data_IF_238984525694
#
_entry.id   IF_238984525694
#
_cell.length_a   1.000
_cell.length_b   1.000
_cell.length_c   1.000
_cell.angle_alpha   90.00
_cell.angle_beta   90.00
_cell.angle_gamma   90.00
#
_symmetry.space_group_name_H-M   'P 1'
#
loop_
_entity.id
_entity.type
_entity.pdbx_description
1 polymer ?
#
# COMPACT_ATOMS: atom_id res chain seq x y z
N UNK A 1 -22.00 -7.98 14.08
CA UNK A 1 -20.94 -8.37 13.14
C UNK A 1 -21.35 -7.84 11.60
N UNK A 2 -22.71 -8.47 11.73
CA UNK A 2 -23.37 -8.66 9.98
C UNK A 2 -23.53 -7.27 9.65
N UNK A 3 -24.41 -6.14 10.60
CA UNK A 3 -24.30 -4.46 10.54
C UNK A 3 -23.45 -4.08 9.49
N UNK A 4 -22.37 -4.21 10.73
CA UNK A 4 -21.28 -3.48 10.15
C UNK A 4 -20.06 -4.06 8.75
N UNK A 5 -21.19 -5.44 8.52
CA UNK A 5 -20.08 -6.09 7.14
C UNK A 5 -20.82 -5.58 6.31
N UNK A 6 -21.95 -5.49 6.15
CA UNK A 6 -22.84 -4.48 4.90
C UNK A 6 -22.28 -3.15 4.97
N UNK A 7 -22.25 -2.68 6.22
CA UNK A 7 -21.57 -1.05 6.50
C UNK A 7 -20.51 -0.50 5.33
N UNK A 8 -19.35 -1.77 5.82
CA UNK A 8 -18.06 -1.89 4.96
C UNK A 8 -18.08 -1.81 3.24
N UNK A 9 -19.33 -2.10 3.02
CA UNK A 9 -19.50 -2.14 1.70
C UNK A 9 -20.25 -0.44 1.18
N UNK A 10 -20.33 0.86 1.73
CA UNK A 10 -21.25 1.89 1.68
C UNK A 10 -20.23 2.59 0.80
N UNK A 11 -18.68 2.67 1.01
CA UNK A 11 -18.13 3.15 -0.04
C UNK A 11 -18.28 3.22 -1.65
N UNK A 12 -19.35 2.10 -1.94
CA UNK A 12 -19.78 2.25 -3.55
C UNK A 12 -20.67 3.17 -3.53
N UNK A 13 -21.16 3.86 -2.62
CA UNK A 13 -22.58 4.70 -2.72
C UNK A 13 -22.14 6.11 -2.97
N UNK A 14 -20.75 6.82 -2.97
CA UNK A 14 -19.82 7.52 -2.87
C UNK A 14 -18.94 7.30 -4.01
N UNK A 15 -19.18 6.58 -4.29
CA UNK A 15 -18.13 6.20 -5.57
C UNK A 15 -18.47 7.05 -6.93
N UNK A 16 -18.26 7.89 -7.75
CA UNK A 16 -18.01 8.70 -9.01
C UNK A 16 -17.60 7.95 -9.99
N UNK A 17 -18.56 6.62 -10.83
CA UNK A 17 -17.84 6.17 -11.64
C UNK A 17 -17.46 6.85 -13.10
N UNK A 18 -17.84 7.95 -13.12
CA UNK A 18 -17.64 8.76 -14.42
C UNK A 18 -16.29 9.53 -14.29
N UNK A 19 -15.71 9.93 -12.85
CA UNK A 19 -14.65 10.64 -12.51
C UNK A 19 -13.50 9.46 -11.72
N UNK A 20 -14.11 8.68 -11.24
CA UNK A 20 -13.45 7.57 -10.68
C UNK A 20 -12.97 8.15 -8.79
N UNK A 21 -13.39 9.05 -8.53
CA UNK A 21 -13.39 9.46 -7.36
C UNK A 21 -14.32 9.29 -5.98
N UNK A 22 -14.02 9.03 -4.89
CA UNK A 22 -14.49 9.41 -4.04
C UNK A 22 -15.43 10.88 -3.69
N UNK A 23 -16.43 11.18 -3.82
CA UNK A 23 -16.87 12.56 -3.88
C UNK A 23 -17.81 12.93 -3.08
N UNK A 24 -18.15 13.69 -2.72
CA UNK A 24 -19.33 14.49 -1.79
C UNK A 24 -20.50 14.17 -1.93
N UNK A 25 -21.68 14.20 -1.51
CA UNK A 25 -22.62 13.73 -1.56
C UNK A 25 -23.64 14.54 -1.22
N UNK A 26 -24.53 15.65 -1.60
CA UNK A 26 -26.09 15.95 -1.09
C UNK A 26 -27.08 15.12 -0.35
N UNK A 27 -27.60 15.62 0.47
CA UNK A 27 -29.52 15.04 0.94
C UNK A 27 -29.90 14.32 -0.16
N UNK A 28 -29.52 15.42 -1.48
CA UNK A 28 -30.54 14.89 -3.16
C UNK A 28 -29.88 14.02 -3.12
N UNK A 29 -29.49 13.33 -3.10
CA UNK A 29 -28.17 12.38 -3.99
C UNK A 29 -27.38 12.96 -5.28
N UNK A 30 -27.34 14.04 -5.00
CA UNK A 30 -27.22 14.85 -6.80
C UNK A 30 -24.97 15.14 -5.54
N UNK A 31 -24.07 14.79 -6.86
CA UNK A 31 -22.70 15.14 -6.38
C UNK A 31 -22.35 16.74 -5.88
N UNK A 32 -21.42 16.77 -4.95
CA UNK A 32 -21.58 18.35 -4.62
C UNK A 32 -20.43 18.75 -5.91
N UNK A 33 -20.88 20.09 -6.42
CA UNK A 33 -20.33 20.65 -7.11
C UNK A 33 -19.90 22.15 -6.87
N UNK A 34 -18.65 22.53 -7.87
CA UNK A 34 -17.85 22.26 -8.53
C UNK A 34 -16.75 21.10 -8.17
N UNK A 35 -16.55 20.17 -8.68
CA UNK A 35 -15.52 18.98 -8.23
C UNK A 35 -14.25 19.68 -8.59
N UNK A 36 -13.20 19.89 -7.74
CA UNK A 36 -11.94 19.62 -8.39
C UNK A 36 -10.78 18.98 -7.17
N UNK A 37 -10.42 17.91 -8.27
CA UNK A 37 -9.52 16.66 -6.91
C UNK A 37 -8.15 17.27 -6.71
N UNK A 38 -7.66 18.31 -7.46
CA UNK A 38 -6.62 18.92 -6.39
C UNK A 38 -6.73 19.55 -4.78
N UNK A 39 -8.45 20.07 -5.11
CA UNK A 39 -9.03 21.00 -4.27
C UNK A 39 -8.97 20.33 -2.89
N UNK A 40 -8.35 21.46 -1.77
CA UNK A 40 -8.55 20.53 -0.21
C UNK A 40 -10.08 21.25 0.24
N UNK A 41 -11.12 20.17 0.05
CA UNK A 41 -12.44 20.42 0.50
C UNK A 41 -13.18 19.63 1.43
N UNK A 42 -14.06 20.43 1.63
CA UNK A 42 -15.31 19.69 2.95
C UNK A 42 -15.63 18.21 2.76
N UNK A 43 -15.92 18.00 1.52
CA UNK A 43 -15.86 16.21 1.87
C UNK A 43 -14.53 15.60 2.46
N UNK A 44 -13.19 16.08 2.22
CA UNK A 44 -12.26 15.07 2.55
C UNK A 44 -11.63 15.91 3.81
N UNK A 45 -11.32 14.93 4.95
CA UNK A 45 -10.79 15.57 6.27
C UNK A 45 -9.05 15.99 5.97
N UNK A 46 -8.64 16.98 5.86
CA UNK A 46 -6.93 17.03 6.04
C UNK A 46 -6.46 16.75 4.63
N UNK A 47 -7.50 16.55 3.40
CA UNK A 47 -6.48 15.93 2.31
C UNK A 47 -7.48 16.42 1.44
N UNK A 48 -7.09 15.72 -0.37
CA UNK A 48 -7.82 16.18 -1.63
C UNK A 48 -8.39 14.98 -1.50
N UNK A 49 -9.07 15.04 -2.71
CA UNK A 49 -9.70 13.91 -3.61
C UNK A 49 -8.52 12.87 -3.70
N UNK A 50 -7.76 12.97 -4.17
CA UNK A 50 -6.67 12.24 -4.32
C UNK A 50 -6.11 10.77 -3.49
N UNK A 51 -5.95 11.61 -2.04
CA UNK A 51 -5.47 10.85 -1.29
C UNK A 51 -6.49 10.38 -0.63
N UNK A 52 -7.96 10.39 -0.94
CA UNK A 52 -8.86 9.41 -0.68
C UNK A 52 -9.44 8.74 -1.54
N UNK A 53 -8.75 8.83 -2.64
CA UNK A 53 -9.22 8.30 -4.07
C UNK A 53 -8.85 6.58 -3.55
N UNK A 54 -7.92 6.02 -3.43
CA UNK A 54 -7.72 4.65 -2.87
C UNK A 54 -7.98 4.43 -1.03
N UNK A 55 -8.51 4.96 -0.65
CA UNK A 55 -9.24 4.60 0.88
C UNK A 55 -10.21 3.45 1.29
N UNK A 56 -9.88 2.61 0.82
CA UNK A 56 -10.65 1.14 0.78
C UNK A 56 -9.68 -0.09 1.36
N UNK A 57 -9.19 -0.04 2.23
CA UNK A 57 -7.91 -0.98 2.78
C UNK A 57 -8.52 -2.42 3.12
N UNK A 58 -9.88 -2.45 2.84
CA UNK A 58 -10.16 -4.05 3.52
C UNK A 58 -10.82 -4.40 2.50
N UNK A 59 -11.13 -3.75 1.16
CA UNK A 59 -12.03 -4.58 0.19
C UNK A 59 -11.24 -3.51 -1.12
N UNK A 60 -9.45 -4.11 -1.43
CA UNK A 60 -8.73 -3.32 -2.96
C UNK A 60 -9.37 -4.31 -3.76
N UNK A 61 -9.75 -5.19 -4.03
CA UNK A 61 -10.64 -5.78 -5.18
C UNK A 61 -11.50 -5.53 -5.49
N UNK A 62 -12.62 -5.23 -4.32
CA UNK A 62 -13.99 -4.74 -4.66
C UNK A 62 -13.54 -3.15 -5.87
N UNK A 63 -12.69 -2.26 -4.78
CA UNK A 63 -12.44 -1.29 -5.27
C UNK A 63 -11.48 -1.51 -6.71
N UNK A 64 -10.60 -1.98 -6.92
CA UNK A 64 -10.54 -2.63 -8.66
C UNK A 64 -11.48 -2.67 -9.65
N UNK A 65 -12.54 -3.24 -9.35
CA UNK A 65 -13.53 -3.45 -9.81
C UNK A 65 -14.41 -1.91 -10.23
N UNK A 66 -14.54 -1.63 -9.56
CA UNK A 66 -15.05 -0.21 -9.38
C UNK A 66 -14.30 1.24 -10.59
N UNK A 67 -12.95 0.49 -10.18
CA UNK A 67 -12.39 1.20 -11.23
C UNK A 67 -12.17 0.91 -13.18
N UNK A 68 -13.23 0.00 -12.81
CA UNK A 68 -13.13 -0.86 -14.18
C UNK A 68 -11.94 -1.88 -14.43
N UNK A 69 -11.77 -2.49 -13.76
CA UNK A 69 -10.71 -3.30 -13.56
C UNK A 69 -9.40 -3.24 -13.45
N UNK A 70 -8.43 -4.15 -13.44
CA UNK A 70 -7.07 -4.70 -12.74
C UNK A 70 -6.31 -3.53 -13.26
N UNK A 71 -6.11 -2.94 -14.94
CA UNK A 71 -5.33 -2.16 -15.94
C UNK A 71 -5.60 -0.52 -15.35
N UNK A 72 -7.08 -0.31 -15.41
CA UNK A 72 -7.41 1.13 -14.89
C UNK A 72 -7.41 0.80 -13.41
N UNK A 73 -7.14 0.44 -12.67
CA UNK A 73 -6.53 0.38 -11.56
C UNK A 73 -5.14 1.11 -11.14
N UNK A 74 -4.20 0.41 -12.01
CA UNK A 74 -3.09 0.35 -11.86
C UNK A 74 -2.80 1.48 -12.94
N UNK A 75 -3.53 1.97 -13.76
CA UNK A 75 -3.08 2.84 -14.01
C UNK A 75 -3.23 4.35 -13.56
N UNK A 76 -4.26 4.35 -12.76
CA UNK A 76 -4.96 5.18 -11.81
C UNK A 76 -3.86 5.41 -10.68
N UNK A 77 -3.38 4.31 -10.52
CA UNK A 77 -2.55 4.48 -8.88
C UNK A 77 -1.25 4.80 -9.52
N UNK A 78 -0.33 4.32 -10.79
CA UNK A 78 0.04 5.51 -11.71
C UNK A 78 0.12 6.89 -11.38
N UNK A 79 -0.79 6.96 -12.04
CA UNK A 79 -1.02 8.49 -12.06
C UNK A 79 -1.44 9.16 -10.61
N UNK A 80 -1.55 8.80 -9.39
CA UNK A 80 -1.29 9.39 -7.98
C UNK A 80 0.04 10.11 -8.36
N UNK A 81 1.24 9.10 -8.59
CA UNK A 81 2.25 9.09 -7.77
C UNK A 81 3.60 10.45 -9.30
N UNK A 82 2.34 9.98 -10.27
CA UNK A 82 2.78 11.40 -11.35
C UNK A 82 2.31 12.16 -12.12
N UNK A 83 1.48 12.63 -10.96
CA UNK A 83 0.54 14.26 -11.51
C UNK A 83 1.07 15.50 -10.52
N UNK A 84 0.76 16.25 -10.82
CA UNK A 84 1.45 17.67 -10.32
C UNK A 84 1.05 17.48 -8.99
N UNK A 85 2.33 17.54 -7.86
CA UNK A 85 2.02 18.08 -6.45
C UNK A 85 1.49 19.72 -6.41
N UNK A 86 0.73 20.02 -6.96
CA UNK A 86 0.12 21.25 -6.54
C UNK A 86 -1.04 20.88 -6.50
N UNK A 87 -1.61 22.00 -4.91
CA UNK A 87 -2.76 21.56 -4.44
C UNK A 87 -3.40 23.10 -3.94
N UNK A 88 -4.67 22.76 -4.91
CA UNK A 88 -5.53 24.36 -4.19
C UNK A 88 -6.21 24.51 -2.76
N UNK A 89 -5.70 25.21 -2.17
CA UNK A 89 -5.93 25.74 -0.76
C UNK A 89 -4.29 25.51 -0.23
N UNK A 90 -5.17 25.65 1.19
CA UNK A 90 -3.37 25.62 2.45
C UNK A 90 -4.16 24.53 3.29
N UNK A 91 -3.33 23.37 3.37
CA UNK A 91 -3.73 22.65 4.93
C UNK A 91 -2.11 22.18 5.19
N UNK A 92 -1.91 22.23 6.86
CA UNK A 92 -0.31 21.92 7.32
C UNK A 92 -0.16 20.54 7.32
N UNK A 93 -1.17 19.76 6.81
CA UNK A 93 -1.40 18.17 6.84
C UNK A 93 -1.20 17.70 5.48
N UNK A 94 -1.09 18.11 4.82
CA UNK A 94 -0.84 17.76 3.35
C UNK A 94 0.60 18.01 2.58
N UNK A 95 1.76 16.59 3.44
CA UNK A 95 3.20 17.59 3.38
C UNK A 95 3.52 16.08 2.45
N UNK A 96 5.36 15.60 1.99
CA UNK A 96 5.63 14.88 1.85
C UNK A 96 4.56 14.17 0.29
N UNK A 97 4.93 15.21 -0.66
CA UNK A 97 4.06 15.51 -1.72
C UNK A 97 5.08 14.00 -2.76
N UNK A 98 4.85 13.20 -3.09
CA UNK A 98 4.91 12.72 -4.58
C UNK A 98 3.61 12.43 -5.69
N UNK A 99 3.69 13.38 -6.61
CA UNK A 99 2.55 13.55 -7.27
C UNK A 99 1.29 14.54 -5.98
N UNK A 100 0.25 13.49 -6.12
CA UNK A 100 -0.50 13.27 -5.13
C UNK A 100 -0.68 12.63 -3.74
N UNK A 101 0.18 11.65 -4.12
CA UNK A 101 0.52 11.07 -2.55
C UNK A 101 1.17 11.79 -1.69
N UNK A 102 0.36 11.88 -0.76
CA UNK A 102 1.11 12.88 0.44
C UNK A 102 1.67 11.88 1.84
N UNK A 103 2.47 12.14 2.13
CA UNK A 103 3.29 11.24 2.69
C UNK A 103 3.19 11.70 4.52
N UNK A 104 3.16 12.68 4.77
CA UNK A 104 2.93 13.17 5.63
C UNK A 104 1.09 13.22 6.16
N UNK A 105 0.15 12.40 6.19
CA UNK A 105 -0.66 12.68 6.17
C UNK A 105 -1.05 10.88 6.05
N UNK A 106 -1.82 9.88 6.89
CA UNK A 106 -1.84 8.37 6.98
C UNK A 106 -2.72 7.91 6.10
N UNK A 107 -3.75 8.98 5.38
CA UNK A 107 -4.81 7.99 4.43
C UNK A 107 -3.85 7.94 2.94
N UNK A 108 -2.19 8.14 2.89
CA UNK A 108 -1.76 7.72 2.11
C UNK A 108 -1.12 6.56 2.43
N UNK A 109 -1.17 6.16 3.78
CA UNK A 109 0.60 5.08 3.67
C UNK A 109 0.04 3.62 3.21
N UNK A 110 -1.32 2.93 3.49
CA UNK A 110 -0.93 1.80 2.39
C UNK A 110 -1.21 1.60 1.21
N UNK A 111 -1.11 3.28 0.12
CA UNK A 111 -1.23 3.25 -1.40
C UNK A 111 -0.40 2.85 -1.97
N UNK A 112 1.33 2.69 -1.50
CA UNK A 112 2.35 2.30 -2.06
C UNK A 112 2.04 0.72 -2.17
N UNK A 113 1.89 0.26 -1.00
CA UNK A 113 1.35 -1.57 -1.00
C UNK A 113 0.20 -2.04 -2.30
N UNK A 114 -0.60 -1.01 -2.76
CA UNK A 114 -1.74 -1.71 -3.17
C UNK A 114 -1.50 -2.39 -4.80
N UNK A 115 -0.24 -2.06 -5.03
CA UNK A 115 0.63 -2.66 -6.45
C UNK A 115 0.58 -4.03 -6.10
N UNK A 116 0.78 -4.78 -5.09
CA UNK A 116 0.69 -5.87 -4.35
C UNK A 116 -0.27 -6.81 -5.04
N UNK A 117 -1.72 -5.92 -4.25
CA UNK A 117 -3.29 -6.15 -4.83
C UNK A 117 -3.57 -6.80 -6.24
N UNK A 118 -2.42 -6.02 -7.08
CA UNK A 118 -2.93 -5.91 -8.37
C UNK A 118 -2.11 -6.88 -9.07
N UNK A 119 -1.18 -7.78 -8.45
CA UNK A 119 0.11 -8.33 -9.07
C UNK A 119 1.40 -7.69 -9.88
N UNK A 120 1.85 -6.60 -9.10
CA UNK A 120 2.80 -6.17 -9.59
C UNK A 120 3.74 -5.80 -8.08
N UNK A 121 4.08 -6.22 -7.40
CA UNK A 121 4.32 -6.83 -6.10
C UNK A 121 5.87 -5.28 -6.32
N UNK A 122 6.73 -5.56 -7.02
CA UNK A 122 7.75 -5.08 -7.56
C UNK A 122 7.70 -3.55 -7.29
N UNK A 123 6.10 -3.00 -7.81
CA UNK A 123 6.37 -1.48 -7.91
C UNK A 123 6.19 -1.09 -6.56
N UNK A 124 5.54 -2.09 -5.62
CA UNK A 124 5.41 -1.71 -3.99
C UNK A 124 6.99 -1.81 -3.48
N UNK A 125 7.80 -2.48 -3.83
CA UNK A 125 8.92 -2.83 -3.32
C UNK A 125 9.61 -1.18 -3.71
N UNK A 126 9.45 -0.42 -5.35
CA UNK A 126 9.93 0.23 -5.43
C UNK A 126 9.62 1.86 -5.30
N UNK A 127 8.28 2.46 -5.07
CA UNK A 127 7.58 2.96 -4.35
C UNK A 127 8.29 3.13 -2.71
N UNK A 128 7.80 2.04 -1.95
CA UNK A 128 8.16 2.09 -0.53
C UNK A 128 9.74 2.45 0.07
N UNK A 129 10.42 1.87 -0.93
CA UNK A 129 12.25 2.25 -0.83
C UNK A 129 12.51 3.51 -1.01
N UNK A 130 11.23 4.15 -1.97
CA UNK A 130 11.72 5.60 -2.31
C UNK A 130 10.96 6.51 -1.30
N UNK A 131 10.30 5.66 -1.19
CA UNK A 131 9.47 6.63 0.18
C UNK A 131 10.10 6.47 1.50
N UNK A 132 10.91 5.42 1.71
CA UNK A 132 12.06 5.81 3.02
C UNK A 132 13.13 6.49 2.71
N UNK A 133 13.63 6.65 1.67
CA UNK A 133 14.87 7.33 1.38
C UNK A 133 14.47 8.69 1.42
N UNK A 134 13.32 8.93 0.92
CA UNK A 134 13.12 11.09 0.78
C UNK A 134 12.08 11.35 2.18
N UNK A 135 11.77 10.38 2.64
CA UNK A 135 10.78 11.19 3.32
C UNK A 135 10.98 11.33 5.15
N UNK A 136 12.19 10.07 5.49
CA UNK A 136 13.10 10.18 6.32
C UNK A 136 14.37 10.55 6.22
N UNK A 137 15.02 11.49 7.23
CA UNK A 137 15.98 11.67 7.48
C UNK A 137 16.68 11.56 8.92
N UNK A 138 17.56 11.43 9.08
CA UNK A 138 18.51 10.93 10.53
C UNK A 138 18.83 12.64 11.34
N UNK A 139 17.64 13.08 11.59
CA UNK A 139 17.74 14.53 12.13
C UNK A 139 16.95 14.80 13.07
N UNK A 140 16.89 15.71 14.00
CA UNK A 140 15.69 16.03 14.84
C UNK A 140 14.49 16.36 13.88
N UNK A 141 14.21 16.85 12.77
CA UNK A 141 13.20 17.10 12.28
C UNK A 141 13.11 16.67 11.23
N UNK A 142 13.56 15.15 11.06
CA UNK A 142 13.96 14.03 10.17
C UNK A 142 12.55 13.44 9.59
N UNK A 143 11.22 13.39 9.78
CA UNK A 143 10.22 13.01 9.91
C UNK A 143 9.15 14.00 9.14
N UNK A 144 8.36 14.00 7.66
CA UNK A 144 8.04 14.20 7.24
C UNK A 144 7.03 14.93 8.06
N UNK A 145 6.36 16.05 7.82
CA UNK A 145 5.06 16.42 8.94
C UNK A 145 4.65 15.98 10.16
N UNK A 146 3.83 15.58 10.39
CA UNK A 146 3.17 15.79 12.04
C UNK A 146 3.78 13.87 12.02
N UNK A 147 4.35 13.37 13.61
CA UNK A 147 5.01 12.00 14.01
C UNK A 147 3.43 10.60 14.29
N UNK A 148 2.07 12.14 14.54
CA UNK A 148 0.69 11.70 14.86
C UNK A 148 0.71 9.82 15.61
N UNK A 149 1.19 10.11 17.11
CA UNK A 149 1.50 9.67 18.06
C UNK A 149 1.62 8.78 17.50
N UNK A 150 3.14 8.47 16.98
CA UNK A 150 3.75 6.76 16.49
C UNK A 150 3.01 6.76 15.01
N UNK A 151 2.34 6.89 14.03
CA UNK A 151 2.40 6.38 13.24
C UNK A 151 3.21 6.63 12.12
N UNK A 152 3.66 7.79 11.91
CA UNK A 152 4.91 7.62 11.10
C UNK A 152 6.29 6.90 11.37
N UNK A 153 6.21 6.50 12.39
CA UNK A 153 7.52 6.31 13.07
C UNK A 153 7.82 4.61 13.18
N UNK A 154 6.25 4.08 13.09
CA UNK A 154 5.68 2.57 12.92
C UNK A 154 5.50 2.62 11.53
N UNK A 155 5.22 3.59 10.66
CA UNK A 155 5.60 3.12 9.27
C UNK A 155 7.02 2.64 8.42
N UNK A 156 7.83 3.75 9.23
CA UNK A 156 9.00 3.92 8.83
C UNK A 156 9.69 2.25 9.17
N UNK A 157 9.77 2.10 10.53
CA UNK A 157 9.87 1.05 11.37
C UNK A 157 9.55 -0.18 10.44
N UNK A 158 8.33 -0.37 10.46
CA UNK A 158 7.78 -1.66 9.86
C UNK A 158 8.07 -1.79 8.33
N UNK A 159 7.75 -0.60 7.71
CA UNK A 159 8.45 -0.44 6.19
C UNK A 159 9.75 -0.96 5.78
N UNK A 160 10.78 -0.56 6.91
CA UNK A 160 11.83 -0.70 6.82
C UNK A 160 12.76 -2.29 7.34
N UNK A 161 11.55 -2.67 7.71
CA UNK A 161 11.63 -4.49 8.05
C UNK A 161 11.58 -5.23 7.33
N UNK A 162 10.64 -4.55 6.16
CA UNK A 162 10.02 -5.21 4.97
C UNK A 162 8.89 -5.71 4.93
N UNK A 163 7.68 -4.99 6.03
CA UNK A 163 6.40 -5.48 5.62
C UNK A 163 5.54 -4.15 6.65
N UNK A 164 4.15 -4.46 6.11
CA UNK A 164 3.40 -3.37 6.49
C UNK A 164 1.75 -3.87 6.75
N UNK A 165 1.37 -3.06 7.67
CA UNK A 165 0.10 -3.10 7.48
C UNK A 165 -1.06 -2.73 6.79
N UNK A 166 -1.67 -3.01 5.55
CA UNK A 166 -2.41 -2.33 5.00
C UNK A 166 -3.76 -2.42 5.37
N UNK A 167 -4.63 -3.30 6.13
CA UNK A 167 -5.60 -3.42 6.53
C UNK A 167 -5.70 -3.76 8.32
N UNK A 168 -6.06 -2.76 8.90
CA UNK A 168 -5.46 -2.98 10.35
C UNK A 168 -6.82 -3.84 10.86
N UNK A 169 -6.86 -4.88 11.29
CA UNK A 169 -7.59 -6.21 11.76
C UNK A 169 -7.39 -7.30 10.74
N UNK A 170 -7.23 -7.08 9.56
CA UNK A 170 -6.70 -8.31 9.02
C UNK A 170 -5.22 -8.99 9.89
N UNK A 171 -5.12 -10.59 9.35
CA UNK A 171 -3.71 -11.12 9.98
C UNK A 171 -2.61 -11.02 8.90
N UNK A 172 -2.63 -10.33 8.11
CA UNK A 172 -2.05 -10.26 6.62
C UNK A 172 -1.23 -8.82 6.98
N UNK A 173 0.41 -8.77 6.81
CA UNK A 173 1.53 -7.67 6.00
C UNK A 173 1.59 -8.28 4.96
N UNK A 174 2.11 -7.18 4.07
CA UNK A 174 2.53 -7.20 2.47
C UNK A 174 4.13 -7.05 2.37
N UNK A 175 4.66 -7.97 1.92
CA UNK A 175 6.02 -7.66 1.74
C UNK A 175 6.28 -6.91 1.15
N UNK A 176 7.89 -5.97 1.17
CA UNK A 176 8.49 -5.20 0.80
C UNK A 176 10.01 -5.66 1.12
N UNK A 177 11.10 -4.92 0.51
CA UNK A 177 12.09 -5.11 0.36
C UNK A 177 12.68 -4.33 2.33
N UNK A 178 13.53 -5.10 2.98
CA UNK A 178 13.43 -4.57 3.94
C UNK A 178 15.10 -3.15 3.59
N UNK A 179 15.42 -2.61 4.48
CA UNK A 179 16.26 -1.59 4.58
C UNK A 179 17.76 -1.83 5.14
N UNK A 180 17.62 -3.58 5.51
CA UNK A 180 18.82 -3.69 6.11
C UNK A 180 19.61 -5.13 5.95
N UNK A 181 20.76 -5.38 5.98
CA UNK A 181 20.82 -6.46 5.54
C UNK A 181 20.08 -7.81 7.06
N UNK A 182 20.53 -7.36 7.86
CA UNK A 182 19.29 -7.63 9.23
C UNK A 182 19.01 -7.12 10.01
N UNK A 183 18.01 -7.39 10.60
CA UNK A 183 17.46 -7.30 11.56
C UNK A 183 16.80 -8.22 12.77
N UNK A 184 16.80 -7.72 13.99
CA UNK A 184 16.94 -8.74 15.25
C UNK A 184 15.50 -8.12 15.92
N UNK A 185 14.08 -8.88 15.55
CA UNK A 185 12.77 -8.49 16.06
C UNK A 185 12.22 -9.11 17.70
N UNK A 186 12.27 -8.62 18.58
CA UNK A 186 12.06 -9.45 20.03
C UNK A 186 10.52 -9.81 20.02
N UNK A 187 9.96 -10.26 19.99
CA UNK A 187 8.49 -10.80 19.88
C UNK A 187 7.86 -11.18 21.61
N UNK A 188 6.76 -10.39 21.29
CA UNK A 188 5.90 -10.30 22.78
C UNK A 188 5.72 -11.47 23.07
N UNK A 189 5.87 -12.50 22.68
CA UNK A 189 5.81 -14.20 23.33
C UNK A 189 7.34 -14.62 23.66
N UNK A 190 8.10 -13.95 23.67
CA UNK A 190 9.24 -13.94 24.22
C UNK A 190 10.24 -14.63 22.95
N UNK A 191 10.00 -14.83 21.88
CA UNK A 191 10.50 -15.40 20.67
C UNK A 191 11.38 -14.02 19.57
N UNK A 192 12.09 -14.86 19.08
CA UNK A 192 13.13 -13.75 18.10
C UNK A 192 12.66 -13.83 16.54
N UNK A 193 12.18 -12.96 15.72
CA UNK A 193 12.36 -12.81 14.43
C UNK A 193 13.48 -12.30 14.22
N UNK A 194 14.46 -12.90 13.24
CA UNK A 194 15.11 -13.06 12.51
C UNK A 194 14.94 -12.40 10.89
N UNK A 195 15.11 -11.48 10.59
CA UNK A 195 14.99 -10.63 9.25
C UNK A 195 16.45 -10.61 8.68
N UNK A 196 16.83 -11.08 7.16
CA UNK A 196 17.62 -11.32 6.65
C UNK A 196 17.67 -10.80 4.99
N UNK A 197 18.53 -9.92 4.41
CA UNK A 197 18.29 -9.49 2.82
C UNK A 197 19.51 -9.24 2.65
N UNK A 198 20.34 -9.93 1.47
CA UNK A 198 21.42 -9.73 0.28
C UNK A 198 21.74 -8.76 -0.25
N UNK A 199 22.22 -7.38 0.27
CA UNK A 199 23.29 -6.22 -0.25
C UNK A 199 21.61 -4.97 -0.54
N UNK A 200 20.77 -4.78 0.90
CA UNK A 200 19.54 -4.07 0.07
C UNK A 200 19.77 -2.59 -0.18
N UNK A 201 20.97 -2.42 0.11
CA UNK A 201 21.49 -0.83 -0.59
C UNK A 201 21.61 -0.91 -1.85
N UNK A 202 21.44 -2.39 -2.42
CA UNK A 202 22.20 -1.94 -3.84
C UNK A 202 20.57 -2.67 -4.46
N UNK A 203 19.92 -3.71 -3.87
CA UNK A 203 19.24 -4.65 -4.67
C UNK A 203 17.65 -4.21 -3.73
N UNK A 204 16.73 -4.08 -4.50
CA UNK A 204 15.86 -3.03 -4.09
C UNK A 204 14.27 -4.22 -4.39
N UNK A 205 14.60 -5.53 -5.41
CA UNK A 205 13.51 -6.29 -5.89
C UNK A 205 13.63 -7.52 -5.20
N UNK A 206 12.80 -8.36 -4.75
CA UNK A 206 12.58 -9.23 -3.88
C UNK A 206 12.37 -10.31 -5.05
N UNK A 207 13.01 -11.33 -5.41
CA UNK A 207 13.06 -12.98 -6.01
C UNK A 207 12.29 -14.02 -5.15
N UNK A 208 12.77 -13.74 -4.18
CA UNK A 208 12.57 -15.12 -3.47
C UNK A 208 12.41 -14.41 -1.76
N UNK A 209 11.38 -15.39 -1.35
CA UNK A 209 11.16 -14.94 0.37
C UNK A 209 11.38 -16.52 1.02
N UNK A 210 11.89 -16.72 2.44
CA UNK A 210 11.48 -17.98 2.92
C UNK A 210 11.41 -17.45 4.17
N UNK A 211 10.65 -18.27 5.11
CA UNK A 211 10.41 -18.67 6.46
C UNK A 211 10.88 -19.84 7.01
N UNK A 212 11.76 -19.41 8.27
CA UNK A 212 12.47 -21.19 8.76
C UNK A 212 12.82 -22.13 7.24
N UNK A 213 13.27 -21.85 6.24
CA UNK A 213 13.49 -21.91 4.93
C UNK A 213 12.48 -22.47 3.74
N UNK A 214 11.05 -22.00 4.59
CA UNK A 214 10.35 -22.68 3.60
C UNK A 214 9.64 -21.50 3.12
N UNK A 215 9.77 -21.55 1.44
CA UNK A 215 9.38 -20.68 0.42
C UNK A 215 7.77 -20.10 0.64
N UNK A 216 7.79 -18.65 0.62
CA UNK A 216 6.60 -17.53 0.77
C UNK A 216 6.69 -16.94 -0.66
N UNK A 217 5.81 -17.59 -1.23
CA UNK A 217 5.45 -17.27 -2.67
C UNK A 217 4.41 -16.16 -2.57
N UNK A 218 3.40 -15.97 -1.54
CA UNK A 218 2.49 -14.82 -1.70
C UNK A 218 3.81 -13.39 -1.41
N UNK A 219 2.46 -11.87 -2.24
CA UNK A 219 3.17 -11.16 -1.60
C UNK A 219 2.86 -10.51 -0.03
N UNK A 220 2.31 -11.15 0.78
CA UNK A 220 2.05 -11.07 2.38
C UNK A 220 2.63 -12.34 2.69
N UNK A 221 2.85 -11.95 4.54
CA UNK A 221 3.02 -12.91 5.26
C UNK A 221 1.97 -12.46 6.59
N UNK A 222 1.63 -13.95 7.30
CA UNK A 222 0.51 -13.79 8.40
C UNK A 222 1.15 -13.22 9.84
N UNK A 223 0.16 -12.29 10.85
CA UNK A 223 0.53 -12.63 12.09
C UNK A 223 1.30 -13.73 12.50
N UNK A 224 0.15 -14.68 12.30
CA UNK A 224 0.62 -16.09 13.06
C UNK A 224 1.98 -16.57 12.49
N UNK A 225 2.43 -16.95 10.91
CA UNK A 225 3.61 -16.91 10.31
C UNK A 225 4.67 -15.60 11.70
N UNK A 226 4.31 -14.76 11.25
CA UNK A 226 5.22 -13.26 11.95
C UNK A 226 5.51 -14.03 13.53
N UNK A 227 4.75 -14.42 14.15
CA UNK A 227 4.96 -15.03 15.70
C UNK A 227 5.34 -16.22 15.61
N UNK A 228 5.73 -17.24 15.01
CA UNK A 228 6.63 -17.90 15.22
C UNK A 228 8.00 -17.96 15.18
N UNK A 229 8.24 -16.57 15.22
CA UNK A 229 9.64 -16.45 15.46
C UNK A 229 10.53 -17.55 14.20
N UNK A 230 11.94 -17.04 14.14
CA UNK A 230 12.86 -18.00 13.71
C UNK A 230 13.61 -16.68 12.32
N UNK A 231 13.73 -17.41 11.55
CA UNK A 231 14.31 -16.39 10.26
C UNK A 231 13.28 -16.25 8.83
N UNK A 232 13.07 -14.91 8.51
CA UNK A 232 12.61 -14.51 7.41
C UNK A 232 13.54 -13.91 6.53
N UNK A 233 13.73 -14.52 5.64
CA UNK A 233 15.10 -14.20 4.30
C UNK A 233 14.51 -13.81 3.14
N UNK A 234 14.99 -12.67 2.67
CA UNK A 234 15.28 -12.30 1.66
C UNK A 234 16.13 -12.17 0.63
N UNK A 235 15.99 -12.98 -0.86
CA UNK A 235 16.87 -12.55 -1.99
C UNK A 235 16.07 -11.97 -2.50
N UNK A 236 17.28 -10.52 -2.60
CA UNK A 236 16.86 -9.52 -3.42
C UNK A 236 17.42 -9.55 -4.85
N UNK A 237 16.96 -8.67 -5.80
CA UNK A 237 17.98 -8.28 -6.94
C UNK A 237 17.97 -6.79 -7.45
N UNK A 238 18.77 -6.38 -8.05
CA UNK A 238 18.83 -5.17 -8.28
C UNK A 238 17.93 -4.58 -9.85
N UNK A 239 17.75 -5.83 -10.27
CA UNK A 239 16.45 -5.51 -11.26
C UNK A 239 14.98 -6.34 -10.88
N UNK A 240 13.81 -5.70 -11.20
CA UNK A 240 12.32 -6.09 -10.87
C UNK A 240 12.39 -7.64 -11.03
N UNK A 241 11.89 -8.32 -10.30
CA UNK A 241 11.56 -9.76 -10.84
C UNK A 241 10.05 -9.49 -10.99
N UNK A 242 9.59 -9.60 -12.27
CA UNK A 242 8.16 -9.46 -12.57
C UNK A 242 7.46 -10.81 -12.43
N UNK A 243 8.07 -12.11 -11.67
CA UNK A 243 7.34 -13.02 -11.45
C UNK A 243 7.23 -13.21 -9.96
N UNK A 244 7.89 -13.12 -9.44
CA UNK A 244 7.25 -13.31 -7.92
C UNK A 244 6.46 -12.50 -6.86
N UNK A 245 5.11 -13.55 -6.61
CA UNK A 245 3.74 -12.87 -6.21
C UNK A 245 2.94 -11.82 -7.13
N UNK A 246 3.22 -12.00 -8.16
CA UNK A 246 2.17 -11.81 -9.21
C UNK A 246 0.75 -12.95 -9.51
N UNK A 247 0.97 -13.81 -9.39
CA UNK A 247 -0.04 -14.54 -9.66
C UNK A 247 -1.17 -14.39 -8.93
N UNK A 248 -2.44 -13.96 -9.62
CA UNK A 248 -3.68 -13.68 -8.72
C UNK A 248 -4.06 -14.43 -7.02
N UNK A 249 -3.62 -15.48 -6.84
CA UNK A 249 -3.86 -16.58 -5.96
C UNK A 249 -3.00 -16.28 -4.53
N UNK A 250 -1.80 -15.29 -5.57
CA UNK A 250 -0.72 -14.96 -4.23
C UNK A 250 -1.31 -13.33 -3.72
N UNK A 251 -1.93 -12.91 -4.25
CA UNK A 251 -2.13 -11.54 -3.84
C UNK A 251 -3.10 -11.46 -2.09
N UNK A 252 -3.26 -10.22 -1.20
CA UNK A 252 -3.15 -10.41 0.04
C UNK A 252 -5.14 -10.19 -0.35
N UNK A 253 -5.75 -10.75 1.07
CA UNK A 253 -6.66 -10.67 1.34
C UNK A 253 -7.85 -9.14 1.11
N UNK A 254 -8.98 -9.37 0.42
CA UNK A 254 -9.66 -8.55 0.09
C UNK A 254 -11.31 -8.90 0.52
N UNK A 255 -12.04 -7.82 1.01
CA UNK A 255 -13.38 -8.41 1.11
C UNK A 255 -14.06 -9.27 -0.10
N UNK A 256 -14.49 -8.48 -1.00
CA UNK A 256 -14.75 -8.98 -2.70
C UNK A 256 -13.37 -9.81 -2.96
N UNK A 257 -13.88 -11.60 -2.93
CA UNK A 257 -12.89 -12.12 -3.19
C UNK A 257 -12.36 -12.27 -4.87
N UNK A 258 -12.08 -12.41 -4.92
CA UNK A 258 -11.40 -12.33 -6.28
C UNK A 258 -11.76 -14.21 -7.20
N UNK A 259 -12.09 -14.13 -8.42
CA UNK A 259 -11.78 -15.43 -8.84
C UNK A 259 -10.82 -16.01 -9.26
N UNK A 260 -10.33 -17.31 -8.50
CA UNK A 260 -9.59 -18.32 -8.69
C UNK A 260 -9.39 -18.74 -10.25
N UNK A 261 -9.89 -18.09 -10.87
CA UNK A 261 -9.43 -18.56 -12.38
C UNK A 261 -8.23 -17.96 -13.08
N UNK A 262 -7.51 -19.17 -13.05
CA UNK A 262 -6.17 -19.15 -13.30
C UNK A 262 -6.18 -18.60 -15.18
N UNK A 263 -6.30 -17.48 -15.18
CA UNK A 263 -5.94 -16.54 -16.49
C UNK A 263 -4.49 -16.79 -16.90
N UNK A 264 -4.06 -17.94 -17.76
CA UNK A 264 -2.29 -17.78 -17.83
C UNK A 264 -1.95 -16.33 -18.25
N UNK A 265 -1.14 -15.91 -17.33
CA UNK A 265 -0.57 -14.71 -17.85
C UNK A 265 0.15 -15.05 -19.32
N UNK A 266 0.07 -14.14 -20.20
CA UNK A 266 0.70 -13.78 -20.63
C UNK A 266 1.25 -12.45 -20.61
N UNK A 267 2.60 -13.09 -20.10
CA UNK A 267 3.52 -11.74 -20.22
C UNK A 267 3.89 -11.85 -21.71
N UNK A 268 3.42 -10.24 -22.17
CA UNK A 268 3.52 -9.00 -23.08
C UNK A 268 5.04 -8.84 -22.90
N UNK A 269 6.17 -9.86 -23.63
CA UNK A 269 7.30 -9.61 -23.69
C UNK A 269 7.27 -7.95 -24.67
N UNK A 270 7.29 -7.12 -24.97
CA UNK A 270 7.52 -5.90 -25.44
C UNK A 270 8.35 -5.17 -25.01
N UNK A 271 9.29 -5.11 -25.14
CA UNK A 271 10.90 -4.32 -25.08
C UNK A 271 10.81 -2.87 -23.91
#
# INVERSE_FOLDING_TARGET
YETFIKRSQNFINVFDGSTRFFRGKRQDGNWETPFDPFAIGRSYTEATAWQYRFFTPHDVYGLTQLFGGREAFIADLDSLFMVTSEVVGDLVDVTGLVGQYAHGNEPSHHMAYLYSYVGQPWKTQEWTRRLLDEMYQPTPEGIIGNEDCGQMSAWYILSSLGFYSVCPGSNQFILTTPLFDKANMKLGNGKTLVITANQPDKNKYITKVTLNGEEISHCYITYDQLMQGGTLDFTLSATPDKRWGTAPEYAPYSYTEQPTVSIPYIANDLD
#
